data_IF_891839153759
#
_entry.id   IF_891839153759
#
_cell.length_a   1.000
_cell.length_b   1.000
_cell.length_c   1.000
_cell.angle_alpha   90.00
_cell.angle_beta   90.00
_cell.angle_gamma   90.00
#
_symmetry.space_group_name_H-M   'P 1'
#
loop_
_entity.id
_entity.type
_entity.pdbx_description
1 polymer ?
#
# COMPACT_ATOMS: atom_id res chain seq x y z
N UNK A 1 -2.55 17.28 -54.27
CA UNK A 1 -1.50 17.24 -53.22
C UNK A 1 -2.10 17.35 -51.76
N UNK A 2 -2.07 16.10 -50.76
CA UNK A 2 -2.18 15.55 -49.95
C UNK A 2 -1.69 16.80 -48.91
N UNK A 3 -2.50 17.04 -47.98
CA UNK A 3 -2.04 18.27 -46.67
C UNK A 3 -2.52 17.00 -46.05
N UNK A 4 -1.47 16.17 -44.97
CA UNK A 4 -1.61 15.30 -44.04
C UNK A 4 -2.17 16.09 -42.81
N UNK A 5 -2.97 15.05 -42.79
CA UNK A 5 -4.04 15.50 -41.06
C UNK A 5 -3.60 15.81 -40.13
N UNK A 6 -3.53 16.89 -39.32
CA UNK A 6 -2.35 17.01 -38.33
C UNK A 6 -3.64 16.39 -37.26
N UNK A 7 -2.45 14.84 -36.97
CA UNK A 7 -3.36 13.99 -35.76
C UNK A 7 -3.85 14.36 -34.75
N UNK A 8 -5.07 13.94 -34.07
CA UNK A 8 -5.65 13.52 -32.85
C UNK A 8 -4.55 12.93 -32.57
N UNK A 9 -3.84 14.00 -31.24
CA UNK A 9 -3.17 13.48 -29.92
C UNK A 9 -2.86 14.69 -29.11
N UNK A 10 -3.83 15.77 -28.62
CA UNK A 10 -3.75 16.61 -26.97
C UNK A 10 -4.17 15.69 -26.51
N UNK A 11 -3.69 14.48 -26.31
CA UNK A 11 -4.21 13.93 -24.68
C UNK A 11 -3.06 14.40 -23.54
N UNK A 12 -4.55 15.35 -22.96
CA UNK A 12 -3.61 16.07 -22.01
C UNK A 12 -2.62 15.34 -20.35
N UNK A 13 -1.20 15.66 -20.97
CA UNK A 13 -0.40 15.10 -20.03
C UNK A 13 -0.91 15.76 -18.66
N UNK A 14 -1.62 15.08 -17.67
CA UNK A 14 -1.90 15.46 -16.61
C UNK A 14 -0.47 14.95 -15.87
N UNK A 15 0.38 16.21 -15.13
CA UNK A 15 1.37 15.76 -14.38
C UNK A 15 0.88 14.96 -13.33
N UNK A 16 0.54 13.28 -13.48
CA UNK A 16 0.00 12.47 -12.57
C UNK A 16 1.27 12.20 -11.13
N UNK A 17 0.12 12.71 -10.79
CA UNK A 17 1.16 12.83 -8.98
C UNK A 17 1.62 10.92 -9.06
N UNK A 18 2.99 11.02 -8.17
CA UNK A 18 3.24 9.57 -8.01
C UNK A 18 2.32 9.07 -7.09
N UNK A 19 1.49 7.78 -6.77
CA UNK A 19 1.15 7.09 -5.81
C UNK A 19 1.82 7.25 -4.94
N UNK A 20 1.31 6.90 -3.45
CA UNK A 20 1.63 6.71 -2.13
C UNK A 20 0.19 5.83 -1.82
N UNK A 21 1.18 5.58 -0.46
CA UNK A 21 0.05 4.78 0.39
C UNK A 21 -1.13 5.44 0.69
N UNK A 22 -1.67 6.89 0.62
CA UNK A 22 -3.04 7.12 0.43
C UNK A 22 -3.90 6.95 -0.62
N UNK A 23 -3.44 6.25 -1.76
CA UNK A 23 -3.88 5.87 -2.67
C UNK A 23 -4.27 4.04 -2.32
N UNK A 24 -3.90 3.65 -1.59
CA UNK A 24 -4.61 1.90 -1.28
C UNK A 24 -5.78 2.26 -1.11
N UNK A 25 -6.75 2.98 -0.48
CA UNK A 25 -8.16 2.99 0.11
C UNK A 25 -8.86 2.65 -1.33
N UNK A 26 -8.36 3.94 -2.29
CA UNK A 26 -9.28 3.72 -3.78
C UNK A 26 -8.71 2.75 -4.35
N UNK A 27 -7.47 1.69 -4.41
CA UNK A 27 -7.19 0.93 -4.76
C UNK A 27 -7.80 -0.34 -4.58
N UNK A 28 -7.78 -0.30 -3.07
CA UNK A 28 -8.92 -1.41 -2.58
C UNK A 28 -9.94 -1.63 -3.22
N UNK A 29 -11.13 -0.24 -3.02
CA UNK A 29 -12.27 0.04 -3.35
C UNK A 29 -12.33 -0.57 -4.86
N UNK A 30 -11.72 -0.36 -6.02
CA UNK A 30 -11.52 -0.54 -7.39
C UNK A 30 -11.19 -1.83 -7.83
N UNK A 31 -10.41 -2.12 -6.86
CA UNK A 31 -10.16 -4.51 -7.18
C UNK A 31 -11.54 -4.93 -6.07
N UNK A 32 -11.90 -4.81 -5.68
CA UNK A 32 -13.58 -5.27 -4.67
C UNK A 32 -14.44 -4.91 -5.76
N UNK A 33 -14.66 -3.61 -6.20
CA UNK A 33 -15.19 -3.52 -7.61
C UNK A 33 -15.34 -4.17 -8.71
N UNK A 34 -14.17 -4.58 -9.03
CA UNK A 34 -13.55 -5.52 -10.57
C UNK A 34 -14.18 -7.19 -9.69
N UNK A 35 -13.91 -7.30 -8.85
CA UNK A 35 -14.69 -8.84 -8.15
C UNK A 35 -15.86 -8.87 -7.73
N UNK A 36 -16.77 -7.68 -7.64
CA UNK A 36 -18.31 -7.57 -7.63
C UNK A 36 -18.65 -7.74 -9.34
N UNK A 37 -18.06 -6.63 -10.41
CA UNK A 37 -18.22 -6.35 -11.71
C UNK A 37 -17.97 -8.19 -12.54
N UNK A 38 -16.90 -8.73 -12.09
CA UNK A 38 -16.32 -10.28 -12.32
C UNK A 38 -17.56 -11.07 -12.09
N UNK A 39 -18.20 -11.16 -11.17
CA UNK A 39 -19.64 -12.15 -10.67
C UNK A 39 -20.52 -11.55 -11.46
N UNK A 40 -20.97 -10.67 -11.50
CA UNK A 40 -22.46 -10.31 -11.63
C UNK A 40 -22.58 -10.02 -13.13
N UNK A 41 -21.16 -9.48 -14.08
CA UNK A 41 -21.71 -9.29 -15.37
C UNK A 41 -21.03 -10.48 -16.38
N UNK A 42 -20.34 -11.40 -15.91
CA UNK A 42 -19.90 -12.84 -16.30
C UNK A 42 -20.44 -13.40 -15.63
N UNK A 43 -21.20 -13.80 -14.61
CA UNK A 43 -22.24 -14.71 -13.94
C UNK A 43 -21.63 -15.98 -13.34
N UNK A 44 -20.38 -15.41 -12.98
CA UNK A 44 -19.47 -16.38 -11.87
C UNK A 44 -19.76 -16.36 -10.08
N UNK A 45 -20.36 -17.51 -10.24
CA UNK A 45 -20.07 -17.45 -8.49
C UNK A 45 -19.49 -16.30 -7.97
N UNK A 46 -19.44 -15.99 -7.01
CA UNK A 46 -18.49 -14.73 -6.22
C UNK A 46 -17.12 -15.34 -5.96
N UNK A 47 -17.47 -16.57 -5.01
CA UNK A 47 -16.71 -17.43 -4.76
C UNK A 47 -15.79 -18.37 -5.38
N UNK A 48 -15.84 -18.68 -6.82
CA UNK A 48 -15.26 -19.26 -7.74
C UNK A 48 -14.90 -18.79 -9.29
N UNK A 49 -14.95 -17.44 -9.19
CA UNK A 49 -14.20 -16.58 -10.34
C UNK A 49 -12.49 -17.08 -10.67
N UNK A 50 -12.86 -17.65 -12.08
CA UNK A 50 -11.48 -17.97 -12.90
C UNK A 50 -10.31 -17.42 -12.40
N UNK A 51 -9.58 -17.94 -11.04
CA UNK A 51 -8.48 -17.37 -11.26
C UNK A 51 -7.27 -16.37 -12.43
N UNK A 52 -7.48 -17.06 -13.31
CA UNK A 52 -6.69 -16.42 -15.01
C UNK A 52 -7.42 -15.21 -15.57
N UNK A 53 -8.90 -15.28 -15.20
CA UNK A 53 -10.00 -14.36 -15.34
C UNK A 53 -9.47 -12.96 -14.79
N UNK A 54 -9.67 -12.91 -13.70
CA UNK A 54 -9.18 -11.94 -12.24
C UNK A 54 -7.92 -11.66 -12.83
N UNK A 55 -7.02 -12.32 -12.76
CA UNK A 55 -5.67 -12.25 -13.28
C UNK A 55 -5.29 -11.02 -14.78
N UNK A 56 -5.86 -11.48 -15.20
CA UNK A 56 -6.05 -10.33 -17.03
C UNK A 56 -7.06 -9.48 -16.46
N UNK A 57 -8.22 -9.09 -15.18
CA UNK A 57 -9.11 -7.82 -15.36
C UNK A 57 -7.93 -6.88 -14.30
N UNK A 58 -7.04 -7.57 -13.65
CA UNK A 58 -5.71 -7.14 -12.66
C UNK A 58 -5.06 -6.47 -13.88
N UNK A 59 -4.51 -7.18 -14.56
CA UNK A 59 -3.68 -6.67 -16.13
C UNK A 59 -4.80 -5.25 -16.95
N UNK A 60 -5.60 -5.00 -16.82
CA UNK A 60 -5.94 -4.44 -17.63
C UNK A 60 -6.29 -2.69 -16.44
N UNK A 61 -6.28 -3.00 -15.50
CA UNK A 61 -6.28 -1.98 -14.85
C UNK A 61 -5.34 -0.65 -14.96
N UNK A 62 -5.93 0.67 -15.01
CA UNK A 62 -5.34 1.56 -15.30
C UNK A 62 -3.96 1.96 -14.55
N UNK A 63 -2.89 1.80 -14.97
CA UNK A 63 -1.50 1.88 -14.30
C UNK A 63 -0.20 2.47 -14.77
N UNK A 64 -0.64 3.11 -15.71
CA UNK A 64 0.07 4.25 -16.60
C UNK A 64 1.31 5.40 -15.36
N UNK A 65 2.39 4.99 -15.23
CA UNK A 65 3.38 5.90 -15.13
C UNK A 65 3.55 5.93 -13.67
N UNK A 66 2.75 4.95 -12.94
CA UNK A 66 2.78 5.24 -10.95
C UNK A 66 4.06 3.80 -10.61
N UNK A 67 4.70 4.18 -9.48
CA UNK A 67 4.99 3.23 -8.60
C UNK A 67 4.51 1.85 -8.37
N UNK A 68 2.94 2.15 -8.78
CA UNK A 68 2.15 0.82 -8.40
C UNK A 68 2.33 -0.06 -10.25
N UNK A 69 2.78 0.61 -11.07
CA UNK A 69 2.39 -0.23 -12.27
C UNK A 69 3.75 -0.63 -12.45
N UNK A 70 5.45 -0.18 -11.89
CA UNK A 70 6.42 -0.78 -11.64
C UNK A 70 6.44 -2.37 -11.01
N UNK A 71 5.95 -1.68 -9.66
CA UNK A 71 5.52 -2.99 -8.40
C UNK A 71 4.52 -4.15 -9.21
N UNK A 72 3.50 -3.67 -10.11
CA UNK A 72 2.69 -4.81 -10.24
C UNK A 72 3.40 -5.45 -11.38
N UNK A 73 4.29 -4.38 -12.51
CA UNK A 73 4.63 -5.66 -13.62
C UNK A 73 6.43 -6.24 -12.69
N UNK A 74 6.62 -6.51 -11.90
CA UNK A 74 7.91 -7.13 -10.83
C UNK A 74 6.97 -8.38 -10.35
N UNK A 75 5.82 -8.10 -10.14
CA UNK A 75 4.88 -9.41 -9.55
C UNK A 75 4.26 -10.08 -10.33
N UNK A 76 3.84 -9.98 -11.58
CA UNK A 76 3.07 -10.03 -12.32
C UNK A 76 2.87 -11.39 -12.49
N UNK A 77 4.21 -11.86 -13.36
CA UNK A 77 4.30 -13.06 -14.16
C UNK A 77 4.74 -13.85 -13.01
N UNK A 78 4.70 -14.19 -12.28
CA UNK A 78 4.44 -14.99 -10.42
C UNK A 78 3.11 -14.93 -10.17
N UNK A 79 2.52 -13.85 -9.89
CA UNK A 79 1.43 -13.46 -9.27
C UNK A 79 0.53 -14.78 -9.07
N UNK A 80 0.13 -15.34 -9.85
CA UNK A 80 -0.58 -16.50 -9.38
C UNK A 80 0.20 -17.57 -8.65
N UNK A 81 1.08 -17.93 -9.14
CA UNK A 81 1.92 -19.07 -8.57
C UNK A 81 1.94 -18.26 -6.59
N UNK A 82 2.59 -17.12 -6.68
CA UNK A 82 2.94 -17.13 -5.59
C UNK A 82 1.17 -17.01 -4.46
N UNK A 83 0.15 -16.41 -5.07
CA UNK A 83 -1.22 -16.64 -4.75
C UNK A 83 -1.33 -17.88 -4.40
N UNK A 84 -1.06 -18.87 -5.13
CA UNK A 84 -1.37 -20.67 -5.17
C UNK A 84 -0.79 -20.84 -3.83
N UNK A 85 0.20 -20.42 -3.75
CA UNK A 85 1.75 -20.52 -2.38
C UNK A 85 1.19 -20.68 -1.05
N UNK A 86 1.07 -18.86 -1.36
CA UNK A 86 0.33 -18.16 -0.21
C UNK A 86 -1.28 -18.41 0.38
N UNK A 87 -1.85 -19.31 -0.84
CA UNK A 87 -3.05 -19.84 0.03
C UNK A 87 -3.19 -21.32 0.49
N UNK A 88 -2.26 -22.56 -0.01
CA UNK A 88 -2.12 -23.33 0.23
C UNK A 88 -1.08 -23.25 1.79
N UNK A 89 -0.38 -22.43 2.16
CA UNK A 89 0.34 -21.72 3.22
C UNK A 89 -0.81 -22.08 4.13
N UNK A 90 -2.20 -21.51 3.88
CA UNK A 90 -3.08 -20.83 5.05
C UNK A 90 -3.20 -22.20 5.81
N UNK A 91 -3.79 -22.15 7.17
CA UNK A 91 -4.39 -23.64 8.16
C UNK A 91 -5.44 -24.24 7.44
N UNK A 92 -5.39 -25.35 7.16
CA UNK A 92 -7.05 -26.06 6.35
C UNK A 92 -7.07 -25.25 4.97
N UNK A 93 -6.00 -25.02 4.48
CA UNK A 93 -6.22 -24.40 2.64
C UNK A 93 -5.31 -25.36 1.92
N UNK A 94 -4.63 -26.16 2.50
CA UNK A 94 -3.54 -26.96 1.79
C UNK A 94 -3.80 -27.31 0.09
N UNK A 95 -4.88 -28.32 0.34
CA UNK A 95 -5.74 -28.44 -0.63
C UNK A 95 -7.03 -27.31 -2.00
N UNK A 96 -6.74 -26.51 -1.36
CA UNK A 96 -7.53 -25.05 -1.54
C UNK A 96 -7.46 -24.66 -2.89
N UNK A 97 -8.10 -25.01 -4.14
CA UNK A 97 -8.51 -23.86 -5.39
C UNK A 97 -8.53 -22.49 -5.63
N UNK A 98 -7.61 -21.71 -5.76
CA UNK A 98 -6.92 -20.48 -6.25
C UNK A 98 -8.20 -20.05 -7.06
N UNK A 99 -9.01 -19.18 -6.68
CA UNK A 99 -10.06 -18.61 -7.20
C UNK A 99 -9.69 -16.60 -7.19
N UNK A 100 -10.58 -16.23 -8.01
CA UNK A 100 -10.47 -14.58 -8.40
C UNK A 100 -10.72 -13.73 -7.39
N UNK A 101 -11.55 -13.99 -6.17
CA UNK A 101 -11.06 -13.57 -4.84
C UNK A 101 -10.32 -13.42 -3.82
N UNK A 102 -10.22 -14.48 -3.98
CA UNK A 102 -8.41 -15.14 -3.48
C UNK A 102 -7.34 -14.33 -4.07
N UNK A 103 -7.31 -14.51 -4.98
CA UNK A 103 -6.10 -13.82 -6.14
C UNK A 103 -6.13 -12.04 -5.60
N UNK A 104 -7.20 -11.94 -5.28
CA UNK A 104 -7.51 -10.35 -5.33
C UNK A 104 -7.57 -10.16 -4.25
N UNK A 105 -7.22 -10.68 -2.89
CA UNK A 105 -7.08 -10.62 -1.73
C UNK A 105 -5.97 -10.45 -1.60
N UNK A 106 -4.84 -11.74 -1.88
CA UNK A 106 -3.61 -11.79 -2.21
C UNK A 106 -3.21 -10.61 -2.96
N UNK A 107 -3.29 -10.32 -3.84
CA UNK A 107 -2.46 -8.97 -4.45
C UNK A 107 -3.01 -7.90 -3.49
N UNK A 108 -4.06 -7.30 -3.35
CA UNK A 108 -3.96 -6.30 -2.24
C UNK A 108 -3.33 -6.33 -0.86
N UNK A 109 -2.76 -7.54 -0.46
CA UNK A 109 -2.27 -7.75 0.74
C UNK A 109 -0.64 -7.65 0.18
N UNK A 110 -0.30 -7.99 -0.71
CA UNK A 110 1.03 -7.96 -1.44
C UNK A 110 1.31 -5.95 -1.48
N UNK A 111 0.27 -5.46 -2.02
CA UNK A 111 0.11 -3.85 -2.21
C UNK A 111 0.51 -2.99 -0.85
N UNK A 112 -0.32 -3.77 0.56
CA UNK A 112 0.18 -3.21 1.55
C UNK A 112 1.72 -2.98 1.88
N UNK A 113 1.73 -4.23 1.88
CA UNK A 113 2.99 -4.53 2.29
C UNK A 113 4.23 -3.92 1.45
N UNK A 114 3.92 -3.87 0.25
CA UNK A 114 4.65 -2.88 -0.33
C UNK A 114 5.05 -1.43 0.23
N UNK A 115 4.19 -1.19 0.35
CA UNK A 115 3.58 0.47 0.77
C UNK A 115 3.77 0.81 2.19
N UNK A 116 3.78 -0.26 3.50
CA UNK A 116 4.26 0.09 4.52
C UNK A 116 5.27 0.47 4.94
N UNK A 117 6.29 0.23 4.33
CA UNK A 117 7.44 1.43 4.69
C UNK A 117 7.50 2.82 4.26
N UNK A 118 6.69 3.40 3.46
CA UNK A 118 6.26 4.27 3.01
C UNK A 118 5.60 5.23 4.03
N UNK A 119 4.64 4.45 4.40
CA UNK A 119 3.43 4.68 5.14
C UNK A 119 3.92 4.95 6.75
N UNK A 120 4.65 4.14 7.29
CA UNK A 120 5.51 4.22 8.37
C UNK A 120 6.01 5.36 8.80
N UNK A 121 7.24 5.59 7.74
CA UNK A 121 8.17 7.00 7.17
C UNK A 121 7.31 8.31 7.57
N UNK A 122 5.96 8.03 6.53
CA UNK A 122 5.34 9.45 6.79
C UNK A 122 4.01 9.73 8.26
N UNK A 123 4.05 8.35 8.89
CA UNK A 123 3.19 8.96 10.22
C UNK A 123 4.26 9.04 10.82
N UNK A 124 5.38 8.33 11.05
CA UNK A 124 6.36 9.14 11.84
C UNK A 124 6.71 10.67 11.41
N UNK A 125 6.98 10.94 10.31
CA UNK A 125 7.22 12.09 10.42
C UNK A 125 6.28 13.34 10.70
N UNK A 126 4.79 12.69 10.89
CA UNK A 126 3.36 13.48 10.99
C UNK A 126 3.18 13.76 12.28
N UNK A 127 3.82 12.54 13.14
CA UNK A 127 3.67 12.63 14.66
C UNK A 127 5.04 13.40 15.44
N UNK A 128 5.87 13.28 14.31
CA UNK A 128 7.28 14.38 14.94
C UNK A 128 6.75 16.04 14.80
N UNK A 129 5.76 16.04 13.62
CA UNK A 129 5.18 17.48 13.42
C UNK A 129 4.33 17.77 14.40
N UNK A 130 3.74 16.97 15.26
CA UNK A 130 2.45 16.75 15.68
C UNK A 130 2.21 18.03 16.78
N UNK A 131 1.39 19.30 17.00
CA UNK A 131 1.63 20.37 17.66
C UNK A 131 0.26 20.71 18.19
N UNK A 132 0.00 20.95 19.09
CA UNK A 132 -1.81 21.21 19.92
C UNK A 132 -2.30 22.40 19.57
N UNK A 133 -1.89 22.81 17.88
CA UNK A 133 -2.29 24.46 17.45
C UNK A 133 -3.62 24.59 17.83
N UNK A 134 -4.18 24.90 18.95
CA UNK A 134 -5.35 25.26 19.61
C UNK A 134 -6.42 24.60 19.39
N UNK A 135 -6.24 23.45 19.35
CA UNK A 135 -6.89 22.30 19.53
C UNK A 135 -7.16 22.16 20.90
N UNK A 136 -8.72 20.85 21.61
CA UNK A 136 -9.08 20.98 22.11
C UNK A 136 -7.89 19.65 22.92
N UNK A 137 -6.69 19.81 24.34
CA UNK A 137 -6.54 18.51 24.24
C UNK A 137 -6.66 17.46 23.93
N UNK A 138 -7.95 16.50 24.31
CA UNK A 138 -8.80 15.50 23.57
C UNK A 138 -8.33 15.33 22.52
N UNK A 139 -8.87 15.71 21.33
CA UNK A 139 -8.25 16.10 19.67
C UNK A 139 -6.92 15.80 19.29
N UNK A 140 -6.18 16.33 20.40
CA UNK A 140 -4.62 16.37 20.00
C UNK A 140 -4.17 14.68 20.13
N UNK A 141 -4.81 14.30 21.61
CA UNK A 141 -4.54 12.56 21.85
C UNK A 141 -4.98 12.08 21.04
N UNK A 142 -6.74 12.16 20.69
CA UNK A 142 -6.90 11.52 19.60
C UNK A 142 -6.33 11.31 18.38
N UNK A 143 -5.61 12.58 17.63
CA UNK A 143 -4.76 12.56 16.58
C UNK A 143 -3.61 11.32 16.78
N UNK A 144 -2.45 12.48 17.82
CA UNK A 144 -1.23 11.44 18.24
C UNK A 144 -1.57 9.44 18.68
N UNK A 145 -2.92 9.66 18.95
CA UNK A 145 -3.12 7.49 19.04
C UNK A 145 -3.01 7.52 17.49
N UNK A 146 -3.92 7.79 16.41
CA UNK A 146 -3.72 7.35 15.06
C UNK A 146 -2.34 6.96 14.88
N UNK A 147 -0.99 7.27 15.45
CA UNK A 147 0.34 7.42 14.86
C UNK A 147 0.72 6.40 15.73
N UNK A 148 0.29 5.91 16.84
CA UNK A 148 1.13 4.93 17.64
C UNK A 148 1.62 3.69 16.88
N UNK A 149 0.57 2.96 16.66
CA UNK A 149 1.11 1.65 15.21
C UNK A 149 1.83 1.75 14.47
N UNK A 150 2.16 3.37 14.42
CA UNK A 150 3.71 3.49 12.93
C UNK A 150 4.92 3.49 13.90
N UNK A 151 4.83 4.41 15.17
CA UNK A 151 5.98 4.40 15.57
C UNK A 151 7.11 3.42 16.11
N UNK A 152 6.53 2.29 16.60
CA UNK A 152 7.41 1.18 16.90
C UNK A 152 8.09 1.89 18.00
N UNK A 153 7.11 2.25 18.89
CA UNK A 153 7.70 2.80 20.69
C UNK A 153 6.47 1.92 21.52
N UNK A 154 6.42 1.55 22.66
CA UNK A 154 5.91 1.09 23.66
C UNK A 154 5.30 1.97 24.02
N UNK A 155 3.94 1.26 24.59
CA UNK A 155 2.83 2.55 25.63
C UNK A 155 3.30 3.53 26.42
N UNK A 156 4.64 2.59 27.28
CA UNK A 156 5.11 3.40 28.07
C UNK A 156 6.17 4.49 27.69
N UNK A 157 6.70 4.18 26.58
CA UNK A 157 7.72 5.42 26.00
C UNK A 157 6.72 6.24 25.10
N UNK A 158 5.75 5.97 24.63
CA UNK A 158 4.55 7.32 23.89
C UNK A 158 4.20 7.80 25.27
N UNK A 159 3.56 7.53 26.54
CA UNK A 159 2.85 8.21 26.75
C UNK A 159 3.90 9.00 27.61
N UNK A 160 5.62 8.81 27.86
CA UNK A 160 6.48 9.59 28.37
C UNK A 160 6.13 10.57 27.64
N UNK A 161 6.63 10.78 26.35
CA UNK A 161 6.66 11.54 25.01
C UNK A 161 5.69 12.82 24.99
N UNK A 162 4.40 11.84 25.53
CA UNK A 162 3.14 12.66 25.28
C UNK A 162 2.89 13.52 26.51
N UNK A 163 3.63 13.27 28.15
CA UNK A 163 3.66 14.32 29.26
C UNK A 163 4.99 15.02 29.10
N UNK A 164 5.66 15.02 28.56
CA UNK A 164 7.69 15.38 28.24
C UNK A 164 6.82 16.43 27.09
N UNK A 165 6.13 16.33 26.26
CA UNK A 165 6.06 17.35 25.14
C UNK A 165 4.61 17.47 24.87
N UNK A 166 3.89 17.23 25.18
CA UNK A 166 2.56 17.71 25.68
C UNK A 166 2.38 18.93 26.67
N UNK A 167 3.31 19.11 27.78
CA UNK A 167 3.67 20.04 28.56
C UNK A 167 4.36 20.83 27.89
N UNK A 168 5.09 21.31 27.34
CA UNK A 168 6.14 22.18 26.14
C UNK A 168 5.47 22.80 24.42
N UNK A 169 5.54 23.97 23.84
CA UNK A 169 4.86 24.23 22.88
C UNK A 169 5.52 23.87 21.96
N UNK A 170 6.21 22.64 22.17
CA UNK A 170 6.74 22.49 20.84
C UNK A 170 6.77 21.21 20.13
N UNK A 171 7.33 20.42 18.73
CA UNK A 171 7.29 19.41 18.32
C UNK A 171 7.73 18.07 18.98
N UNK A 172 7.25 17.00 18.51
CA UNK A 172 7.63 15.74 19.46
C UNK A 172 8.55 15.20 18.66
N UNK A 173 9.66 14.82 19.70
CA UNK A 173 10.84 14.34 19.24
C UNK A 173 11.08 12.79 18.97
N UNK A 174 10.58 12.37 18.09
CA UNK A 174 10.81 10.78 17.38
C UNK A 174 12.21 10.57 17.28
N UNK A 175 12.52 9.69 18.00
CA UNK A 175 14.14 8.90 17.72
C UNK A 175 13.91 8.67 16.72
N UNK A 176 14.32 9.11 14.92
CA UNK A 176 14.34 7.89 13.95
C UNK A 176 15.24 7.03 14.21
N UNK A 177 15.26 5.88 14.08
CA UNK A 177 15.89 4.66 13.92
C UNK A 177 15.83 4.20 12.60
N UNK A 178 16.29 4.94 11.74
CA UNK A 178 16.80 4.65 10.18
C UNK A 178 16.68 3.25 10.48
N UNK A 179 16.48 2.22 10.19
CA UNK A 179 16.50 0.46 9.40
C UNK A 179 17.08 0.80 7.75
N UNK A 180 18.60 0.61 7.45
CA UNK A 180 19.33 0.67 6.97
C UNK A 180 21.37 0.51 7.02
N UNK A 181 20.67 -0.60 7.81
CA UNK A 181 22.18 -1.23 7.78
C UNK A 181 22.22 -2.62 7.14
N UNK A 182 22.25 -2.83 5.39
CA UNK A 182 22.43 -3.57 4.61
C UNK A 182 23.80 -4.45 4.80
N UNK A 183 23.97 -5.06 5.77
CA UNK A 183 24.77 -6.50 5.73
C UNK A 183 25.08 -6.87 4.17
N UNK A 184 26.02 -6.76 3.54
CA UNK A 184 27.02 -6.91 2.58
C UNK A 184 28.60 -7.28 2.82
N UNK A 185 28.66 -8.28 3.37
CA UNK A 185 30.15 -8.34 4.17
C UNK A 185 30.81 -9.15 2.54
N UNK A 186 32.63 -8.41 2.75
CA UNK A 186 33.23 -9.71 2.04
C UNK A 186 35.05 -9.59 3.29
N UNK A 187 35.30 -10.30 3.11
CA UNK A 187 36.86 -10.66 4.01
C UNK A 187 38.32 -9.75 3.61
N UNK A 188 38.97 -9.67 4.72
CA UNK A 188 40.60 -9.66 3.88
C UNK A 188 41.34 -8.89 3.21
N UNK A 189 42.30 -8.28 3.42
CA UNK A 189 43.84 -8.23 2.74
C UNK A 189 44.24 -7.43 3.56
N UNK A 190 45.67 -7.51 4.30
CA UNK A 190 46.78 -7.17 4.32
C UNK A 190 46.89 -5.97 5.87
#
# INVERSE_FOLDING_TARGET
>A
MDQPSTSYAASRAWPMEPWSHKSLPDMKRYVQELVLQSSSRHRFPYNQIPAQFMFDRLNEAPKLGSRFEHYHRDVRDSLIAKATQWLQAQPGQAGATLYGDKLAEYYLEQLQQHFEPEKKANYRQSYARLAQNNVAPTAYLQEALTYKPYLGISDSEFATNWLVEGRRDGPVQVRLELAGRWDGGTAQHS
#
